data_IF_229095168780
#
_entry.id   IF_229095168780
#
_cell.length_a   1.000
_cell.length_b   1.000
_cell.length_c   1.000
_cell.angle_alpha   90.00
_cell.angle_beta   90.00
_cell.angle_gamma   90.00
#
_symmetry.space_group_name_H-M   'P 1'
#
loop_
_entity.id
_entity.type
_entity.pdbx_description
1 polymer ?
#
# COMPACT_ATOMS: atom_id res chain seq x y z
N UNK A 1 20.04 3.74 26.94
CA UNK A 1 19.93 3.07 25.77
C UNK A 1 20.29 1.87 25.89
N UNK A 2 18.97 0.59 25.67
CA UNK A 2 19.38 -0.77 26.21
C UNK A 2 19.86 -1.29 24.94
N UNK A 3 21.12 -2.36 25.68
CA UNK A 3 22.05 -3.08 24.72
C UNK A 3 21.10 -4.06 24.36
N UNK A 4 20.70 -4.47 22.66
CA UNK A 4 20.44 -5.06 21.79
C UNK A 4 19.39 -5.81 22.40
N UNK A 5 18.20 -5.24 21.76
CA UNK A 5 16.55 -6.51 21.33
C UNK A 5 16.92 -7.54 20.75
N UNK A 6 16.83 -8.85 21.56
CA UNK A 6 16.65 -10.20 21.15
C UNK A 6 15.46 -10.58 20.20
N UNK A 7 15.03 -9.94 19.37
CA UNK A 7 13.74 -9.72 18.54
C UNK A 7 13.18 -11.48 17.96
N UNK A 8 13.95 -12.45 18.08
CA UNK A 8 13.27 -13.69 18.44
C UNK A 8 12.71 -14.47 19.35
N UNK A 9 12.96 -13.95 20.71
CA UNK A 9 12.27 -14.26 21.75
C UNK A 9 11.12 -13.15 22.21
N UNK A 10 11.54 -12.11 21.27
CA UNK A 10 9.80 -11.06 21.48
C UNK A 10 9.11 -11.81 20.91
N UNK A 11 7.83 -11.78 21.82
CA UNK A 11 6.25 -12.39 21.36
C UNK A 11 5.91 -11.17 20.31
N UNK A 12 6.02 -10.30 19.24
CA UNK A 12 5.96 -9.32 18.99
C UNK A 12 4.16 -9.34 18.83
N UNK A 13 3.63 -8.34 19.65
CA UNK A 13 2.13 -8.08 19.56
C UNK A 13 1.91 -7.70 18.17
N UNK A 14 1.59 -7.79 17.46
CA UNK A 14 1.01 -7.04 15.98
C UNK A 14 0.34 -5.44 16.28
N UNK A 15 0.58 -4.82 15.75
CA UNK A 15 0.21 -3.62 16.11
C UNK A 15 -0.91 -3.45 16.23
N UNK A 16 -2.13 -2.83 17.18
CA UNK A 16 -3.93 -3.45 16.76
C UNK A 16 -4.37 -1.93 16.30
N UNK A 17 -3.36 -1.10 15.72
CA UNK A 17 -3.69 0.06 15.59
C UNK A 17 -3.46 0.04 13.32
N UNK A 18 -3.00 -1.10 13.39
CA UNK A 18 -2.37 -1.45 11.91
C UNK A 18 -3.34 -1.61 10.84
N UNK A 19 -4.52 -1.80 11.41
CA UNK A 19 -6.04 -1.90 10.20
C UNK A 19 -6.50 -0.57 10.38
N UNK A 20 -6.17 0.30 11.13
CA UNK A 20 -6.38 1.44 10.66
C UNK A 20 -5.89 2.50 10.26
N UNK A 21 -4.63 2.18 9.80
CA UNK A 21 -3.53 2.90 8.85
C UNK A 21 -4.16 2.41 7.19
N UNK A 22 -5.05 2.01 6.87
CA UNK A 22 -5.49 1.29 5.27
C UNK A 22 -6.49 2.64 5.66
N UNK A 23 -6.60 3.63 4.64
CA UNK A 23 -7.93 4.14 4.11
C UNK A 23 -8.51 3.49 2.65
N UNK A 24 -10.05 3.05 2.87
CA UNK A 24 -10.25 2.94 2.09
C UNK A 24 -11.28 4.28 1.45
N UNK A 25 -10.51 4.34 0.15
CA UNK A 25 -11.30 5.30 -0.78
C UNK A 25 -12.02 4.55 -2.27
N UNK A 26 -13.25 5.13 -2.45
CA UNK A 26 -13.99 4.52 -3.37
C UNK A 26 -14.49 5.84 -4.51
N UNK A 27 -13.98 5.92 -5.83
CA UNK A 27 -13.75 6.61 -6.84
C UNK A 27 -14.59 5.98 -7.93
N UNK A 28 -15.74 7.02 -8.65
CA UNK A 28 -15.88 6.76 -9.41
C UNK A 28 -14.91 6.89 -10.77
N UNK A 29 -14.00 6.03 -11.70
CA UNK A 29 -13.54 6.12 -13.05
C UNK A 29 -14.30 5.47 -13.78
N UNK A 30 -14.05 6.34 -15.00
CA UNK A 30 -14.08 6.14 -16.51
C UNK A 30 -12.98 4.64 -16.73
N UNK A 31 -14.08 3.58 -17.62
CA UNK A 31 -13.14 2.54 -17.97
C UNK A 31 -11.82 2.74 -18.85
N UNK A 32 -12.20 4.13 -20.04
CA UNK A 32 -10.83 4.38 -20.37
C UNK A 32 -9.47 4.74 -19.75
N UNK A 33 -9.56 5.98 -18.53
CA UNK A 33 -8.81 5.95 -17.57
C UNK A 33 -8.54 4.91 -17.01
N UNK A 34 -9.28 4.03 -16.60
CA UNK A 34 -8.07 2.56 -15.88
C UNK A 34 -7.25 1.86 -16.81
N UNK A 35 -8.04 1.62 -18.47
CA UNK A 35 -6.92 1.18 -19.38
C UNK A 35 -5.93 1.39 -19.56
N UNK A 36 -5.54 2.94 -19.92
CA UNK A 36 -4.54 4.07 -19.98
C UNK A 36 -3.47 3.27 -18.52
N UNK A 37 -4.09 3.87 -17.00
CA UNK A 37 -3.40 3.63 -16.10
C UNK A 37 -2.85 2.20 -16.08
N UNK A 38 -3.47 0.99 -16.47
CA UNK A 38 -3.03 -0.53 -16.88
C UNK A 38 -2.49 -0.56 -17.60
N UNK A 39 -2.19 0.35 -19.00
CA UNK A 39 -1.14 0.20 -19.58
C UNK A 39 0.65 0.76 -19.22
N UNK A 40 0.33 1.91 -18.11
CA UNK A 40 1.30 2.72 -17.74
C UNK A 40 1.90 1.17 -16.68
N UNK A 41 0.89 0.74 -16.12
CA UNK A 41 1.27 -0.25 -14.86
C UNK A 41 2.58 -1.03 -15.33
N UNK A 42 1.93 -1.79 -16.57
CA UNK A 42 2.71 -3.05 -17.23
C UNK A 42 4.02 -2.28 -17.96
N UNK A 43 4.21 -0.68 -18.09
CA UNK A 43 5.77 -0.02 -18.25
C UNK A 43 6.71 0.00 -16.74
N UNK A 44 5.68 0.64 -15.84
CA UNK A 44 6.67 1.03 -15.03
C UNK A 44 6.78 0.00 -13.96
N UNK A 45 6.06 -1.24 -13.63
CA UNK A 45 6.18 -1.86 -12.89
C UNK A 45 5.37 -1.90 -11.87
N UNK A 46 4.99 -0.27 -11.29
CA UNK A 46 4.28 0.22 -10.48
C UNK A 46 2.50 0.05 -10.87
N UNK A 47 1.48 -0.68 -9.65
CA UNK A 47 0.14 -0.84 -9.76
C UNK A 47 -0.27 0.96 -9.99
N UNK A 48 -1.19 -0.14 -11.09
CA UNK A 48 -2.22 1.10 -11.59
C UNK A 48 -2.97 1.96 -10.28
N UNK A 49 -3.22 1.24 -9.53
CA UNK A 49 -3.82 1.80 -7.65
C UNK A 49 -2.75 3.06 -7.30
N UNK A 50 -1.84 3.04 -7.65
CA UNK A 50 -0.21 3.73 -7.00
C UNK A 50 -0.04 4.78 -7.73
N UNK A 51 0.13 4.26 -9.39
CA UNK A 51 0.17 5.35 -9.98
C UNK A 51 -1.47 6.09 -10.12
N UNK A 52 -2.88 6.01 -9.68
CA UNK A 52 -3.87 7.21 -9.48
C UNK A 52 -3.70 7.83 -8.29
N UNK A 53 -3.11 7.03 -7.17
CA UNK A 53 -2.50 7.63 -5.63
C UNK A 53 -1.44 9.09 -6.45
N UNK A 54 -0.72 8.35 -7.32
CA UNK A 54 0.52 9.64 -7.47
C UNK A 54 -0.08 11.03 -8.32
N UNK A 55 -1.45 10.62 -9.34
CA UNK A 55 -1.98 11.78 -10.25
C UNK A 55 -2.92 12.51 -9.03
#
# INVERSE_FOLDING_TARGET
MKKEYDFEKMTGRKNPYASKLKQQITIKVETDILEYFQSRSKETGISYQQLINLY
#
